data_IF_679481150321
#
_entry.id   IF_679481150321
#
_cell.length_a   1.000
_cell.length_b   1.000
_cell.length_c   1.000
_cell.angle_alpha   90.00
_cell.angle_beta   90.00
_cell.angle_gamma   90.00
#
_symmetry.space_group_name_H-M   'P 1'
#
loop_
_entity.id
_entity.type
_entity.pdbx_description
1 polymer ?
#
# COMPACT_ATOMS: atom_id res chain seq x y z
N UNK A 1 -9.29 16.11 -18.73
CA UNK A 1 -8.10 15.80 -19.08
C UNK A 1 -7.07 15.16 -18.44
N UNK A 2 -7.05 13.80 -18.35
CA UNK A 2 -6.32 13.32 -17.21
C UNK A 2 -4.53 13.63 -18.12
N UNK A 3 -3.97 14.47 -17.82
CA UNK A 3 -2.16 14.63 -17.77
C UNK A 3 -1.43 13.12 -17.39
N UNK A 4 -1.77 12.76 -18.84
CA UNK A 4 -0.51 11.13 -18.74
C UNK A 4 0.65 11.52 -18.81
N UNK A 5 0.69 10.82 -17.42
CA UNK A 5 2.52 11.17 -16.88
C UNK A 5 3.17 10.12 -17.80
N UNK A 6 3.99 10.38 -18.38
CA UNK A 6 4.98 9.57 -19.68
C UNK A 6 5.43 8.96 -18.39
N UNK A 7 5.38 7.80 -18.06
CA UNK A 7 6.10 6.96 -17.38
C UNK A 7 7.66 6.70 -17.78
N UNK A 8 8.55 7.01 -16.88
CA UNK A 8 9.94 6.88 -17.10
C UNK A 8 10.33 5.60 -17.35
N UNK A 9 11.00 4.87 -18.76
CA UNK A 9 11.35 4.08 -19.07
C UNK A 9 12.71 3.28 -18.54
N UNK A 10 13.37 3.81 -17.57
CA UNK A 10 14.23 3.00 -16.68
C UNK A 10 13.50 2.34 -15.45
N UNK A 11 12.40 2.35 -15.00
CA UNK A 11 11.74 2.22 -14.13
C UNK A 11 11.03 1.14 -14.37
N UNK A 12 11.06 -0.22 -14.02
CA UNK A 12 9.51 -0.74 -13.57
C UNK A 12 8.10 -0.24 -13.55
N UNK A 13 7.49 0.15 -13.91
CA UNK A 13 6.03 1.05 -13.37
C UNK A 13 5.36 0.25 -12.31
N UNK A 14 4.65 0.58 -11.73
CA UNK A 14 4.05 -0.63 -10.77
C UNK A 14 2.62 0.79 -10.65
N UNK A 15 1.63 0.07 -10.20
CA UNK A 15 0.47 0.85 -10.08
C UNK A 15 -0.38 0.59 -8.61
N UNK A 16 -0.10 1.47 -7.72
CA UNK A 16 -0.71 1.66 -6.18
C UNK A 16 -2.02 2.10 -6.54
N UNK A 17 -3.25 0.47 -5.96
CA UNK A 17 -4.65 1.12 -6.30
C UNK A 17 -4.54 1.69 -4.49
N UNK A 18 -5.33 3.05 -4.37
CA UNK A 18 -5.13 3.73 -3.08
C UNK A 18 -6.85 3.59 -2.65
N UNK A 19 -7.27 3.20 -1.61
CA UNK A 19 -8.40 3.58 -0.82
C UNK A 19 -8.22 5.35 0.15
N UNK A 20 -9.21 5.87 0.16
CA UNK A 20 -9.60 7.16 0.23
C UNK A 20 -10.68 7.73 1.04
N UNK A 21 -10.42 7.41 2.36
CA UNK A 21 -11.89 7.39 3.19
C UNK A 21 -12.50 9.21 2.91
N UNK A 22 -13.47 9.58 2.22
CA UNK A 22 -13.75 10.81 2.18
C UNK A 22 -15.36 11.52 2.82
N UNK A 23 -15.08 10.52 3.90
CA UNK A 23 -16.09 10.50 4.91
C UNK A 23 -15.43 10.46 6.43
N UNK A 24 -14.46 11.13 6.67
CA UNK A 24 -13.68 10.89 7.68
C UNK A 24 -13.51 12.12 8.46
N UNK A 25 -13.48 12.10 9.41
CA UNK A 25 -13.28 13.50 10.25
C UNK A 25 -12.61 14.34 10.22
N UNK A 26 -12.30 15.84 9.33
CA UNK A 26 -11.50 16.80 9.35
C UNK A 26 -10.56 16.84 9.90
N UNK A 27 -10.29 16.68 11.26
CA UNK A 27 -9.33 16.23 12.34
C UNK A 27 -8.41 15.09 11.64
N UNK A 28 -8.79 14.42 11.06
CA UNK A 28 -8.01 13.06 10.89
C UNK A 28 -6.98 13.04 10.15
N UNK A 29 -5.81 12.89 10.58
CA UNK A 29 -4.56 13.13 10.06
C UNK A 29 -4.18 12.64 8.30
N UNK A 30 -4.05 13.20 7.35
CA UNK A 30 -4.18 12.58 5.91
C UNK A 30 -3.58 10.71 5.92
N UNK A 31 -2.43 10.60 6.45
CA UNK A 31 -2.01 8.84 6.65
C UNK A 31 -2.90 8.13 6.88
N UNK A 32 -3.77 8.52 7.65
CA UNK A 32 -4.86 7.54 8.06
C UNK A 32 -5.80 7.58 7.47
N UNK A 33 -6.61 8.37 6.66
CA UNK A 33 -7.36 8.32 5.45
C UNK A 33 -7.40 7.70 4.37
N UNK A 34 -5.88 7.71 3.85
CA UNK A 34 -4.71 6.59 2.35
C UNK A 34 -4.37 5.50 3.15
N UNK A 35 -4.96 4.46 2.43
CA UNK A 35 -4.32 3.31 2.14
C UNK A 35 -3.86 2.50 0.91
N UNK A 36 -2.59 2.01 0.65
CA UNK A 36 -2.45 1.68 -0.77
C UNK A 36 -3.05 -0.08 -0.16
N UNK A 37 -4.27 -0.37 -1.06
CA UNK A 37 -4.90 -2.02 -0.92
C UNK A 37 -4.17 -3.08 -1.97
N UNK A 38 -3.32 -2.54 -2.68
CA UNK A 38 -2.38 -3.42 -4.10
C UNK A 38 -1.79 -2.67 -4.54
N UNK A 39 -0.72 -3.35 -5.02
CA UNK A 39 0.62 -3.01 -6.06
C UNK A 39 0.47 -3.68 -6.99
N UNK A 40 0.42 -2.97 -8.40
CA UNK A 40 0.37 -4.77 -9.75
C UNK A 40 1.05 -3.53 -10.95
N UNK A 41 1.41 -4.54 -11.53
CA UNK A 41 2.47 -3.91 -12.87
C UNK A 41 1.45 -3.69 -14.45
N UNK A 42 0.17 -4.48 -13.87
CA UNK A 42 -0.42 -3.96 -15.73
C UNK A 42 -1.49 -2.72 -15.26
N UNK A 43 -1.32 -1.60 -15.75
CA UNK A 43 -2.23 -0.30 -16.20
C UNK A 43 -3.82 -1.26 -15.78
N UNK A 44 -4.04 -1.25 -17.19
CA UNK A 44 -5.52 -1.94 -17.51
C UNK A 44 -6.35 -2.72 -16.36
N UNK A 45 -5.34 -3.61 -15.82
CA UNK A 45 -5.60 -4.19 -14.63
C UNK A 45 -6.24 -3.12 -13.23
N UNK A 46 -4.88 -2.31 -13.47
CA UNK A 46 -5.43 -1.18 -12.33
C UNK A 46 -6.85 -0.08 -12.26
N UNK A 47 -6.99 0.10 -13.65
CA UNK A 47 -7.80 0.75 -13.93
C UNK A 47 -9.29 0.25 -14.01
N UNK A 48 -9.18 -1.22 -14.22
CA UNK A 48 -10.62 -1.85 -14.01
C UNK A 48 -11.01 -2.83 -13.11
N UNK A 49 -9.75 -2.92 -11.92
CA UNK A 49 -9.80 -2.89 -10.52
C UNK A 49 -10.52 -1.66 -9.35
N UNK A 50 -10.01 -0.66 -10.11
CA UNK A 50 -10.24 0.29 -9.71
C UNK A 50 -11.72 0.57 -9.74
N UNK A 51 -12.64 0.75 -11.05
CA UNK A 51 -13.68 0.95 -11.63
C UNK A 51 -14.66 0.03 -10.30
N UNK A 52 -14.17 -1.52 -10.67
CA UNK A 52 -14.76 -2.14 -9.84
C UNK A 52 -15.15 -2.20 -8.48
N UNK A 53 -13.91 -1.48 -7.44
CA UNK A 53 -14.09 -0.89 -6.51
C UNK A 53 -14.75 0.01 -5.93
N UNK A 54 -14.26 0.90 -7.27
CA UNK A 54 -15.77 1.90 -6.50
C UNK A 54 -17.05 1.64 -6.77
N UNK A 55 -17.53 0.94 -7.84
CA UNK A 55 -19.15 0.33 -7.98
C UNK A 55 -19.48 -0.03 -6.72
N UNK A 56 -18.53 -1.48 -6.40
CA UNK A 56 -18.82 -2.06 -5.07
C UNK A 56 -18.72 -1.38 -3.97
N UNK A 57 -18.40 -0.20 -3.71
CA UNK A 57 -18.22 0.71 -2.35
C UNK A 57 -18.80 1.94 -2.83
N UNK A 58 -19.33 2.59 -3.35
CA UNK A 58 -19.88 3.57 -3.90
C UNK A 58 -20.37 4.48 -2.77
N UNK A 59 -21.73 3.44 -2.31
CA UNK A 59 -22.17 4.39 -0.73
C UNK A 59 -21.53 4.59 0.78
N UNK A 60 -20.08 4.01 0.63
CA UNK A 60 -19.74 3.28 1.69
C UNK A 60 -18.51 4.58 2.24
N UNK A 61 -18.49 5.95 1.88
CA UNK A 61 -17.87 6.90 2.23
C UNK A 61 -16.44 7.10 1.53
N UNK A 62 -16.01 5.69 0.92
CA UNK A 62 -14.42 5.40 0.26
C UNK A 62 -14.67 5.36 -1.28
N UNK A 63 -13.62 6.04 -1.74
CA UNK A 63 -13.51 6.52 -2.93
C UNK A 63 -12.04 5.73 -3.62
N UNK A 64 -11.60 5.44 -4.10
CA UNK A 64 -10.68 4.69 -5.07
C UNK A 64 -9.92 5.02 -5.97
N UNK A 65 -8.29 4.80 -6.38
CA UNK A 65 -7.87 5.36 -7.61
C UNK A 65 -6.55 4.90 -7.54
N UNK A 66 -6.06 4.76 -8.97
CA UNK A 66 -4.18 4.20 -8.70
C UNK A 66 -3.87 5.40 -9.07
N UNK A 67 -2.74 5.14 -8.60
CA UNK A 67 -1.55 6.14 -8.93
C UNK A 67 -0.18 5.21 -9.43
N UNK A 68 0.58 5.91 -10.30
CA UNK A 68 1.64 5.20 -10.67
C UNK A 68 2.66 5.74 -9.92
N UNK A 69 3.51 4.27 -9.56
CA UNK A 69 4.77 4.70 -8.80
C UNK A 69 6.11 3.69 -9.56
N UNK A 70 7.51 3.20 -8.53
CA UNK A 70 7.92 3.06 -9.46
C UNK A 70 8.70 2.06 -8.46
N UNK A 71 9.12 0.87 -8.79
CA UNK A 71 9.97 -0.24 -7.82
C UNK A 71 11.46 0.57 -8.13
N UNK A 72 11.74 0.64 -6.66
CA UNK A 72 13.16 0.17 -6.58
C UNK A 72 13.82 -0.85 -5.42
N UNK A 73 15.05 -1.45 -5.81
CA UNK A 73 15.42 -2.20 -4.65
C UNK A 73 15.98 -1.41 -4.07
N UNK A 74 15.29 -1.34 -2.90
CA UNK A 74 16.14 -0.87 -1.65
C UNK A 74 17.59 -1.58 -1.64
N UNK A 75 18.36 -0.97 -0.79
CA UNK A 75 19.31 -2.21 -0.30
C UNK A 75 18.70 -2.62 1.34
N UNK A 76 18.73 -4.44 1.46
CA UNK A 76 17.97 -4.77 2.48
C UNK A 76 19.26 -4.96 3.41
N UNK A 77 19.52 -3.85 4.17
CA UNK A 77 20.69 -3.47 5.71
C UNK A 77 19.49 -4.89 6.63
N UNK A 78 20.05 -6.10 6.22
CA UNK A 78 20.00 -6.90 7.40
C UNK A 78 20.73 -6.74 8.48
N UNK A 79 19.39 -6.09 9.02
CA UNK A 79 20.12 -5.93 10.67
C UNK A 79 20.06 -7.26 10.98
N UNK A 80 21.35 -7.17 11.83
CA UNK A 80 21.95 -8.92 12.37
C UNK A 80 20.80 -9.05 13.49
N UNK A 81 19.99 -9.66 13.46
CA UNK A 81 18.71 -10.57 14.23
C UNK A 81 19.68 -11.15 15.85
N UNK A 82 20.29 -10.67 16.52
CA UNK A 82 20.40 -11.01 17.63
C UNK A 82 20.04 -12.24 18.07
N UNK A 83 20.83 -13.26 18.34
CA UNK A 83 19.68 -14.48 18.19
C UNK A 83 18.77 -14.38 19.19
N UNK A 84 17.77 -14.78 18.75
CA UNK A 84 16.42 -15.18 19.95
C UNK A 84 17.00 -15.92 21.13
N UNK A 85 17.29 -15.11 22.15
CA UNK A 85 17.48 -16.38 23.56
C UNK A 85 16.09 -16.71 23.38
N UNK A 86 16.35 -18.22 23.62
CA UNK A 86 15.69 -19.39 24.07
C UNK A 86 15.60 -19.02 24.97
N UNK A 87 14.30 -18.62 26.00
CA UNK A 87 14.31 -19.06 27.78
C UNK A 87 13.91 -20.39 27.97
N UNK A 88 15.02 -20.79 28.61
CA UNK A 88 14.77 -22.02 28.76
C UNK A 88 14.48 -21.96 30.41
N UNK A 89 13.03 -22.63 30.71
CA UNK A 89 12.65 -22.15 31.91
C UNK A 89 13.58 -22.73 32.97
N UNK A 90 13.88 -22.47 33.80
CA UNK A 90 14.84 -22.77 34.91
C UNK A 90 13.53 -22.68 36.17
N UNK A 91 12.84 -24.58 36.40
CA UNK A 91 12.69 -24.92 37.11
C UNK A 91 12.94 -24.72 38.37
N UNK A 92 11.92 -24.16 39.91
CA UNK A 92 12.39 -23.93 40.74
C UNK A 92 12.59 -25.22 41.80
N UNK A 93 13.87 -25.03 42.39
CA UNK A 93 14.45 -25.88 43.11
C UNK A 93 14.42 -25.55 44.23
N UNK A 94 13.48 -26.73 44.93
CA UNK A 94 13.25 -27.34 46.62
C UNK A 94 12.60 -26.35 47.26
#
# INVERSE_FOLDING_TARGET
>A
MADTLKPNKKYGHLYAIIRYESDADPMTPINLQVTVKKVVSDPHYAAREVERLNELNNEKGSLYFYQITRFEEAPVELLDAAPLRSGAAEAPQG
#
